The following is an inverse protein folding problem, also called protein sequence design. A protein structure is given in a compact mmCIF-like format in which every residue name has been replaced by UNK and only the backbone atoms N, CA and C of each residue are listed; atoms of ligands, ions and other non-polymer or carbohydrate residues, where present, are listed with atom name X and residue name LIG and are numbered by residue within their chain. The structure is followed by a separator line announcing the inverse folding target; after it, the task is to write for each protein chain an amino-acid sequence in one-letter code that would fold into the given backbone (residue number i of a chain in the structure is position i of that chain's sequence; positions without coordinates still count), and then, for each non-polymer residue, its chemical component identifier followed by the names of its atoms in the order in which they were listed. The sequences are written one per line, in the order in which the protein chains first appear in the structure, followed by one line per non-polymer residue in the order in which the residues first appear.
data_IF_894028522183
#
_entry.id   IF_894028522183
#
_cell.length_a   1.000
_cell.length_b   1.000
_cell.length_c   1.000
_cell.angle_alpha   90.00
_cell.angle_beta   90.00
_cell.angle_gamma   90.00
#
_symmetry.space_group_name_H-M   'P 1'
#
loop_
_entity.id
_entity.type
_entity.pdbx_description
1 polymer ?
#
# COMPACT_ATOMS: atom_id res chain seq x y z
N UNK A 1 22.76 -64.04 23.59
CA UNK A 1 21.50 -63.59 24.28
C UNK A 1 22.04 -61.89 24.51
N UNK A 2 23.17 -61.51 24.07
CA UNK A 2 23.88 -60.06 24.85
C UNK A 2 23.62 -59.06 23.98
N UNK A 3 23.42 -58.83 22.71
CA UNK A 3 23.75 -57.60 21.68
C UNK A 3 22.00 -57.26 21.58
N UNK A 4 21.15 -57.21 21.72
CA UNK A 4 20.02 -56.92 22.52
C UNK A 4 19.77 -55.75 23.52
N UNK A 5 20.28 -56.44 24.97
CA UNK A 5 20.31 -55.79 25.62
C UNK A 5 21.31 -53.87 25.63
N UNK A 6 22.37 -53.93 24.97
CA UNK A 6 22.77 -53.10 24.67
C UNK A 6 22.72 -51.61 23.38
N UNK A 7 21.58 -52.62 22.72
CA UNK A 7 20.70 -52.04 21.63
C UNK A 7 19.96 -51.20 22.42
N UNK A 8 18.94 -51.69 23.22
CA UNK A 8 18.05 -51.35 24.05
C UNK A 8 18.48 -49.99 24.60
N UNK A 9 19.00 -50.31 26.22
CA UNK A 9 19.92 -49.18 26.33
C UNK A 9 20.61 -47.64 25.63
N UNK A 10 21.03 -48.04 24.90
CA UNK A 10 21.82 -47.07 23.56
C UNK A 10 20.54 -46.45 22.85
N UNK A 11 19.25 -47.03 22.63
CA UNK A 11 18.06 -46.15 22.20
C UNK A 11 16.78 -45.70 22.62
N UNK A 12 16.93 -46.44 23.79
CA UNK A 12 15.70 -46.06 24.90
C UNK A 12 15.24 -44.56 25.48
N UNK A 13 16.53 -44.22 25.38
CA UNK A 13 16.64 -42.43 25.51
C UNK A 13 16.22 -41.81 24.78
N UNK A 14 16.26 -41.81 22.90
CA UNK A 14 16.10 -41.29 22.26
C UNK A 14 14.50 -41.28 21.87
N UNK A 15 14.35 -42.83 21.77
CA UNK A 15 12.81 -43.42 21.86
C UNK A 15 11.74 -42.61 22.76
N UNK A 16 12.23 -42.21 24.38
CA UNK A 16 11.78 -41.55 24.87
C UNK A 16 11.12 -39.87 24.64
N UNK A 17 12.59 -39.33 24.12
CA UNK A 17 12.37 -37.93 23.88
C UNK A 17 11.29 -37.64 22.42
N UNK A 18 12.08 -38.91 21.63
CA UNK A 18 10.76 -39.20 20.46
C UNK A 18 8.96 -38.75 20.68
N UNK A 19 9.16 -39.69 21.70
CA UNK A 19 7.44 -40.06 22.48
C UNK A 19 7.40 -38.91 22.43
N UNK A 20 8.06 -37.97 23.83
CA UNK A 20 7.89 -36.80 24.50
C UNK A 20 7.91 -35.64 23.31
N UNK A 21 8.45 -35.61 22.37
CA UNK A 21 8.50 -34.22 21.24
C UNK A 21 6.97 -34.88 20.49
N UNK A 22 6.39 -35.89 19.77
CA UNK A 22 5.04 -36.58 19.51
C UNK A 22 4.24 -35.53 20.65
N UNK A 23 4.25 -36.64 21.82
CA UNK A 23 2.75 -36.35 22.41
C UNK A 23 2.77 -34.51 22.74
N UNK A 24 4.13 -34.01 22.88
CA UNK A 24 3.74 -32.31 23.53
C UNK A 24 3.26 -31.69 22.04
N UNK A 25 4.25 -32.13 20.71
CA UNK A 25 3.74 -31.45 19.64
C UNK A 25 1.97 -31.99 19.42
N UNK A 26 1.22 -32.84 19.67
CA UNK A 26 0.01 -33.76 19.45
C UNK A 26 -0.52 -32.38 20.04
N UNK A 27 -0.07 -32.35 21.80
CA UNK A 27 -1.12 -31.38 22.59
C UNK A 27 -0.99 -30.21 22.02
N UNK A 28 -0.33 -29.80 21.40
CA UNK A 28 0.30 -28.26 21.42
C UNK A 28 -0.51 -27.53 19.87
N UNK A 29 -1.22 -28.86 19.12
CA UNK A 29 -2.02 -28.64 17.74
C UNK A 29 -3.07 -27.82 18.40
N UNK A 30 -3.45 -26.04 17.52
CA UNK A 30 -4.52 -25.50 17.68
C UNK A 30 -5.75 -26.79 17.24
N UNK A 31 -6.53 -26.71 18.23
CA UNK A 31 -8.10 -27.59 17.48
C UNK A 31 -8.25 -27.26 16.02
N UNK A 32 -7.95 -27.88 15.22
CA UNK A 32 -8.51 -27.97 13.73
C UNK A 32 -10.33 -28.54 13.35
N UNK A 33 -10.71 -27.45 12.47
CA UNK A 33 -12.38 -27.39 11.75
C UNK A 33 -11.69 -29.12 10.62
N UNK A 34 -12.37 -30.21 10.74
CA UNK A 34 -12.65 -31.16 9.88
C UNK A 34 -12.92 -30.86 8.49
N UNK A 35 -12.44 -31.41 7.42
CA UNK A 35 -12.96 -30.88 5.86
C UNK A 35 -14.24 -30.67 5.77
N UNK A 36 -15.23 -31.50 6.72
CA UNK A 36 -16.67 -31.01 6.48
C UNK A 36 -17.07 -30.09 7.37
N UNK A 37 -16.60 -29.89 8.47
CA UNK A 37 -16.68 -28.43 9.32
C UNK A 37 -16.70 -27.24 8.51
N UNK A 38 -15.20 -27.15 7.89
CA UNK A 38 -14.71 -26.34 6.84
C UNK A 38 -16.13 -25.95 5.96
N UNK A 39 -16.33 -27.03 5.30
CA UNK A 39 -17.16 -27.05 3.95
C UNK A 39 -18.41 -26.37 4.41
N UNK A 40 -18.83 -26.70 5.14
CA UNK A 40 -20.19 -26.60 5.85
C UNK A 40 -20.25 -24.56 6.75
N UNK A 41 -19.07 -24.69 6.93
CA UNK A 41 -19.14 -22.90 7.54
C UNK A 41 -18.63 -22.27 6.42
N UNK A 42 -18.11 -22.74 5.68
CA UNK A 42 -17.72 -21.36 3.72
C UNK A 42 -19.50 -21.98 2.91
N UNK A 43 -20.01 -22.94 3.09
CA UNK A 43 -21.45 -22.64 2.40
C UNK A 43 -22.11 -21.64 2.44
N UNK A 44 -22.27 -20.64 3.55
CA UNK A 44 -22.97 -19.47 3.74
C UNK A 44 -21.77 -18.46 3.19
N UNK A 45 -20.65 -18.39 2.90
CA UNK A 45 -19.88 -17.54 1.98
C UNK A 45 -19.75 -18.03 0.42
N UNK A 46 -20.29 -17.15 -0.24
CA UNK A 46 -20.17 -17.42 -1.92
C UNK A 46 -18.75 -16.24 -2.48
N UNK A 47 -17.89 -16.18 -2.82
CA UNK A 47 -17.13 -15.45 -3.70
C UNK A 47 -17.25 -15.28 -5.15
N UNK A 48 -17.41 -14.02 -5.62
CA UNK A 48 -17.36 -13.91 -7.10
C UNK A 48 -16.01 -12.85 -7.81
N UNK A 49 -15.38 -13.89 -8.29
CA UNK A 49 -14.14 -12.88 -8.65
C UNK A 49 -14.57 -11.80 -10.06
N UNK A 50 -14.22 -10.64 -9.82
CA UNK A 50 -14.65 -9.61 -10.51
C UNK A 50 -13.38 -9.20 -10.83
N UNK A 51 -13.80 -8.80 -12.34
CA UNK A 51 -11.83 -8.38 -13.06
C UNK A 51 -12.12 -6.50 -13.05
N UNK A 52 -11.05 -6.09 -12.03
CA UNK A 52 -11.05 -4.56 -12.39
C UNK A 52 -11.11 -4.13 -13.60
N UNK A 53 -11.55 -3.37 -13.78
CA UNK A 53 -11.60 -1.95 -15.09
C UNK A 53 -10.23 -1.50 -15.62
N UNK A 54 -9.88 -1.55 -16.77
CA UNK A 54 -8.42 -1.33 -17.17
C UNK A 54 -8.53 -0.06 -18.10
N UNK A 55 -8.20 0.99 -18.42
CA UNK A 55 -7.60 2.50 -18.99
C UNK A 55 -7.08 1.70 -20.37
N UNK A 56 -7.30 1.99 -21.89
CA UNK A 56 -6.56 1.93 -23.01
C UNK A 56 -5.37 3.17 -22.76
N UNK A 57 -4.15 2.81 -23.49
CA UNK A 57 -3.51 3.72 -23.93
C UNK A 57 -2.13 4.06 -23.53
N UNK A 58 -1.74 2.86 -22.46
CA UNK A 58 -0.67 2.75 -21.55
C UNK A 58 0.61 0.73 -22.03
N UNK A 59 1.86 1.48 -22.83
CA UNK A 59 2.04 0.02 -22.79
C UNK A 59 2.27 -1.30 -21.16
N UNK A 60 1.72 -2.40 -21.47
CA UNK A 60 2.17 -3.28 -20.36
C UNK A 60 3.68 -3.63 -20.20
N UNK A 61 4.32 -2.81 -19.19
CA UNK A 61 5.64 -3.33 -18.48
C UNK A 61 5.05 -4.54 -17.73
N UNK A 62 6.24 -5.33 -18.11
CA UNK A 62 6.41 -6.57 -16.44
C UNK A 62 7.26 -6.30 -16.00
N UNK A 63 8.28 -5.58 -16.24
CA UNK A 63 9.74 -5.90 -14.89
C UNK A 63 10.09 -3.91 -15.20
N UNK A 64 9.96 -3.33 -14.29
CA UNK A 64 10.99 -1.81 -14.41
C UNK A 64 11.96 -1.73 -14.52
N UNK A 65 12.35 -0.86 -15.11
CA UNK A 65 13.84 0.08 -15.02
C UNK A 65 13.88 0.13 -13.77
N UNK A 66 14.94 -0.44 -13.39
CA UNK A 66 15.96 0.28 -12.21
C UNK A 66 17.74 0.61 -12.11
N UNK A 67 17.85 0.91 -10.84
CA UNK A 67 19.07 1.26 -10.83
C UNK A 67 20.02 0.38 -11.22
N UNK A 68 21.58 0.75 -11.78
CA UNK A 68 22.11 -0.86 -12.22
C UNK A 68 22.42 -1.68 -11.56
N UNK A 69 22.68 -0.83 -10.01
CA UNK A 69 23.08 -2.09 -8.97
C UNK A 69 22.01 -2.69 -8.87
N UNK A 70 20.91 -2.94 -9.03
CA UNK A 70 19.78 -3.23 -8.79
C UNK A 70 18.68 -4.57 -9.64
N UNK A 71 19.61 -4.75 -10.81
CA UNK A 71 19.16 -5.39 -12.05
C UNK A 71 18.78 -6.67 -11.58
N UNK A 72 19.99 -7.22 -11.15
CA UNK A 72 19.78 -9.08 -10.39
C UNK A 72 18.43 -8.80 -9.56
N UNK A 73 17.39 -7.84 -8.94
CA UNK A 73 16.31 -7.60 -8.74
C UNK A 73 15.26 -6.82 -8.90
N UNK A 74 15.20 -7.04 -10.18
CA UNK A 74 14.48 -5.55 -10.82
C UNK A 74 13.12 -6.59 -10.89
N UNK A 75 12.78 -7.96 -10.90
CA UNK A 75 11.58 -8.63 -10.98
C UNK A 75 10.80 -8.27 -9.11
N UNK A 76 11.80 -8.46 -8.44
CA UNK A 76 11.29 -8.00 -6.96
C UNK A 76 11.07 -6.82 -6.94
N UNK A 77 11.66 -5.92 -7.10
CA UNK A 77 11.42 -4.44 -7.32
C UNK A 77 10.16 -4.08 -7.99
N UNK A 78 10.07 -4.98 -9.15
CA UNK A 78 8.57 -4.43 -9.97
C UNK A 78 7.14 -5.02 -9.41
N UNK A 79 7.65 -5.88 -8.28
CA UNK A 79 5.87 -6.28 -7.76
C UNK A 79 5.91 -5.84 -6.86
N UNK A 80 6.46 -4.93 -6.21
CA UNK A 80 5.51 -3.64 -5.37
C UNK A 80 4.97 -2.65 -6.17
N UNK A 81 4.15 -1.69 -5.35
CA UNK A 81 3.40 -0.92 -5.85
C UNK A 81 1.64 -0.94 -6.13
N UNK A 82 0.92 -2.29 -6.27
CA UNK A 82 -0.37 -2.59 -6.38
C UNK A 82 -1.22 -1.92 -5.02
N UNK A 83 -2.16 -1.75 -5.39
CA UNK A 83 -2.74 -1.27 -4.14
C UNK A 83 -3.94 -1.18 -4.43
N UNK A 84 -5.55 -0.90 -4.13
CA UNK A 84 -6.73 -0.74 -4.06
C UNK A 84 -7.07 -0.73 -3.09
N UNK A 85 -7.95 0.69 -2.78
CA UNK A 85 -8.78 1.53 -1.56
C UNK A 85 -10.25 1.35 -1.94
N UNK A 86 -11.56 1.28 -1.28
CA UNK A 86 -12.82 0.94 -1.79
C UNK A 86 -13.22 2.31 -0.59
N UNK A 87 -14.27 3.38 -1.11
CA UNK A 87 -14.85 4.41 -0.72
C UNK A 87 -16.24 4.80 -1.53
N UNK A 88 -16.69 5.89 -0.82
CA UNK A 88 -17.70 6.35 -1.34
C UNK A 88 -17.15 7.76 -1.93
N UNK A 89 -16.83 7.91 -3.79
CA UNK A 89 -16.20 8.82 -3.85
C UNK A 89 -17.46 9.53 -4.70
N UNK A 90 -18.37 9.09 -5.32
CA UNK A 90 -19.21 9.89 -5.85
C UNK A 90 -21.00 10.10 -5.25
N UNK A 91 -20.09 10.16 -3.49
CA UNK A 91 -21.46 10.74 -2.99
C UNK A 91 -22.69 9.83 -2.94
N UNK A 92 -22.88 8.58 -2.94
CA UNK A 92 -24.20 7.87 -3.09
C UNK A 92 -24.62 7.07 -1.45
N UNK A 93 -23.51 7.06 -0.91
CA UNK A 93 -23.91 6.87 0.30
C UNK A 93 -23.62 5.00 0.36
N UNK A 94 -22.42 4.48 -0.52
CA UNK A 94 -22.01 2.61 -0.28
C UNK A 94 -20.81 3.46 -0.75
N UNK A 95 -19.74 2.28 -0.02
CA UNK A 95 -18.33 2.12 -0.44
C UNK A 95 -18.24 1.51 -1.44
N UNK A 96 -18.70 1.89 -3.27
CA UNK A 96 -18.95 1.23 -4.27
C UNK A 96 -18.16 1.41 -5.37
N UNK A 97 -17.36 2.76 -4.70
CA UNK A 97 -16.03 3.54 -5.82
C UNK A 97 -14.77 3.13 -5.21
N UNK A 98 -13.62 2.69 -6.89
CA UNK A 98 -12.35 2.25 -6.56
C UNK A 98 -11.42 3.36 -6.74
N UNK A 99 -9.96 2.96 -6.03
CA UNK A 99 -9.29 3.94 -6.52
C UNK A 99 -8.18 2.87 -6.34
N UNK A 100 -6.82 2.53 -7.36
CA UNK A 100 -6.28 1.53 -7.54
C UNK A 100 -5.13 1.90 -8.71
N UNK A 101 -4.03 1.06 -8.16
CA UNK A 101 -2.18 1.25 -9.01
C UNK A 101 -2.55 0.34 -9.99
N UNK A 102 -2.42 0.47 -11.08
CA UNK A 102 -2.11 -0.50 -11.72
C UNK A 102 -0.70 -0.06 -12.78
N UNK A 103 0.30 -1.59 -11.34
CA UNK A 103 1.96 -1.20 -12.12
C UNK A 103 2.10 -1.32 -13.22
N UNK A 104 1.66 -2.26 -13.94
CA UNK A 104 1.78 -2.45 -15.40
C UNK A 104 1.77 -1.82 -16.16
N UNK A 105 0.80 -0.56 -15.70
CA UNK A 105 0.40 0.47 -16.96
C UNK A 105 0.98 2.24 -16.10
N UNK A 106 1.46 2.18 -15.10
CA UNK A 106 1.83 3.19 -14.04
C UNK A 106 0.62 4.14 -13.31
N UNK A 107 -0.66 3.87 -13.94
CA UNK A 107 -2.08 4.38 -14.02
C UNK A 107 -2.22 4.20 -12.79
N UNK A 108 -3.34 5.21 -11.87
CA UNK A 108 -3.56 5.35 -10.38
C UNK A 108 -5.36 5.49 -11.47
N UNK A 109 -6.27 4.16 -11.30
CA UNK A 109 -7.58 4.69 -12.08
C UNK A 109 -8.34 4.48 -11.00
N UNK A 110 -9.70 5.74 -11.21
CA UNK A 110 -10.92 5.78 -10.29
C UNK A 110 -12.14 5.01 -11.18
N UNK A 111 -12.95 4.26 -10.72
CA UNK A 111 -13.61 3.42 -11.08
C UNK A 111 -15.17 3.19 -10.61
N UNK A 112 -16.18 2.78 -10.64
CA UNK A 112 -17.17 2.14 -9.85
C UNK A 112 -16.94 0.98 -9.54
N UNK A 113 -16.98 -0.37 -8.42
CA UNK A 113 -16.86 -1.31 -8.42
C UNK A 113 -17.65 -2.17 -9.33
N UNK A 114 -16.98 -3.03 -10.31
CA UNK A 114 -17.84 -4.25 -10.97
C UNK A 114 -18.86 -4.74 -10.24
N UNK A 115 -19.79 -4.57 -11.62
CA UNK A 115 -21.19 -5.90 -10.21
C UNK A 115 -22.34 -4.72 -9.85
N UNK A 116 -21.62 -3.38 -9.83
CA UNK A 116 -22.31 -2.08 -8.98
C UNK A 116 -23.00 -1.57 -10.25
N UNK A 117 -23.63 -0.09 -10.14
CA UNK A 117 -24.33 1.20 -11.06
C UNK A 117 -23.12 1.54 -12.03
N UNK A 118 -23.20 1.46 -13.30
CA UNK A 118 -22.35 2.38 -13.98
C UNK A 118 -22.40 4.47 -13.77
N UNK A 119 -22.35 4.39 -13.02
CA UNK A 119 -22.57 5.66 -12.21
C UNK A 119 -21.71 6.69 -13.01
N UNK A 120 -20.47 6.40 -13.72
CA UNK A 120 -19.45 7.50 -14.11
C UNK A 120 -18.44 6.33 -14.62
N UNK A 121 -17.64 7.12 -15.85
CA UNK A 121 -16.87 6.30 -16.38
C UNK A 121 -15.48 6.35 -15.31
N UNK A 122 -14.87 5.00 -16.05
CA UNK A 122 -13.35 4.92 -15.87
C UNK A 122 -12.71 6.13 -16.28
N UNK A 123 -11.75 6.98 -14.90
CA UNK A 123 -10.62 7.60 -15.64
C UNK A 123 -9.37 7.23 -14.83
N UNK A 124 -8.44 8.33 -15.13
CA UNK A 124 -7.26 7.97 -14.45
C UNK A 124 -6.29 9.31 -13.76
N UNK A 125 -6.42 9.20 -12.63
CA UNK A 125 -5.74 10.61 -12.12
C UNK A 125 -4.41 10.90 -12.75
N UNK A 126 -4.08 12.09 -13.03
CA UNK A 126 -2.73 12.64 -13.39
C UNK A 126 -2.01 13.61 -11.94
N UNK A 127 -0.73 13.79 -12.38
CA UNK A 127 0.00 14.25 -11.36
C UNK A 127 0.39 15.66 -11.44
N UNK A 128 -0.18 16.35 -12.86
CA UNK A 128 -0.17 17.56 -13.66
C UNK A 128 -0.55 18.18 -12.81
N UNK A 129 -0.49 19.96 -12.12
CA UNK A 129 0.62 20.36 -12.48
C UNK A 129 1.71 20.06 -11.94
N UNK A 130 2.12 18.98 -11.18
CA UNK A 130 2.79 18.73 -10.37
C UNK A 130 4.16 18.04 -10.88
N UNK A 131 5.61 18.11 -10.46
CA UNK A 131 6.50 17.44 -11.69
C UNK A 131 6.20 15.72 -11.34
N UNK A 132 6.68 15.78 -12.39
CA UNK A 132 6.57 13.82 -12.69
C UNK A 132 7.63 13.24 -14.00
N UNK A 133 8.51 12.28 -13.42
CA UNK A 133 9.13 11.41 -14.67
C UNK A 133 8.71 10.49 -14.57
N UNK A 134 8.01 9.92 -15.61
CA UNK A 134 7.79 8.42 -15.56
C UNK A 134 8.89 7.52 -15.80
N UNK A 135 10.21 7.96 -15.70
CA UNK A 135 11.54 6.77 -15.79
C UNK A 135 11.60 6.79 -14.63
N UNK A 136 11.94 7.55 -13.86
CA UNK A 136 12.22 7.72 -12.24
C UNK A 136 11.37 7.70 -11.12
N UNK A 137 9.48 7.85 -11.55
CA UNK A 137 8.84 7.76 -10.72
C UNK A 137 7.93 6.55 -11.18
N UNK A 138 7.49 6.41 -10.31
CA UNK A 138 6.06 5.47 -9.92
C UNK A 138 4.69 5.59 -8.79
N UNK A 139 3.46 5.36 -9.11
CA UNK A 139 2.52 5.56 -8.43
C UNK A 139 2.47 4.03 -7.55
N UNK A 140 2.48 3.66 -6.01
CA UNK A 140 2.42 2.92 -5.57
C UNK A 140 1.46 2.44 -4.95
N UNK A 141 0.98 3.22 -4.25
CA UNK A 141 -0.43 3.14 -4.16
C UNK A 141 -1.65 4.33 -4.00
N UNK A 142 -2.84 4.25 -3.40
CA UNK A 142 -3.95 5.03 -3.14
C UNK A 142 -4.48 5.07 -1.92
N UNK A 143 -4.98 6.02 -1.22
CA UNK A 143 -5.44 5.84 0.22
C UNK A 143 -7.03 7.07 0.14
N UNK A 144 -8.12 6.63 0.24
CA UNK A 144 -9.47 7.36 0.17
C UNK A 144 -9.00 7.81 1.47
N UNK A 145 -10.06 9.36 1.01
CA UNK A 145 -10.21 10.06 2.96
C UNK A 145 -10.84 11.88 2.41
N UNK A 146 -11.15 11.87 3.38
CA UNK A 146 -11.77 13.73 3.56
C UNK A 146 -10.39 14.34 3.95
N UNK A 147 -9.22 15.08 3.21
CA UNK A 147 -8.23 15.87 3.68
C UNK A 147 -8.41 16.68 4.30
N UNK A 148 -9.34 17.64 3.57
CA UNK A 148 -9.50 19.04 3.51
C UNK A 148 -11.14 19.18 4.65
N UNK A 149 -11.58 18.21 4.99
CA UNK A 149 -12.45 18.04 6.25
C UNK A 149 -13.99 18.67 5.70
N UNK A 150 -14.40 18.84 4.25
CA UNK A 150 -15.22 19.36 3.47
C UNK A 150 -16.55 18.41 3.44
N UNK A 151 -16.31 16.92 3.79
CA UNK A 151 -17.19 16.19 3.50
C UNK A 151 -17.46 15.61 2.26
N UNK A 152 -16.54 15.93 1.51
CA UNK A 152 -16.62 15.09 -0.07
C UNK A 152 -15.20 14.74 0.19
N UNK A 153 -15.17 13.05 -0.06
CA UNK A 153 -13.90 12.06 -0.29
C UNK A 153 -12.86 12.46 -1.17
N UNK A 154 -11.34 13.15 -0.89
CA UNK A 154 -10.18 13.13 -1.73
C UNK A 154 -9.64 11.54 -1.63
N UNK A 155 -9.11 11.91 -2.16
CA UNK A 155 -7.90 10.72 -2.91
C UNK A 155 -6.37 11.03 -2.38
N UNK A 156 -5.41 10.06 -1.71
CA UNK A 156 -4.27 10.46 -1.44
C UNK A 156 -3.54 8.96 -2.48
N UNK A 157 -2.29 9.50 -3.33
CA UNK A 157 -1.82 8.97 -4.12
C UNK A 157 -0.34 8.88 -3.70
N UNK A 158 0.46 7.86 -3.09
CA UNK A 158 1.82 7.89 -2.71
C UNK A 158 2.65 6.97 -4.16
N UNK A 159 3.68 7.31 -4.21
CA UNK A 159 4.53 6.85 -5.07
C UNK A 159 5.85 6.41 -4.37
N UNK A 160 6.80 5.61 -5.51
CA UNK A 160 8.05 5.97 -5.39
C UNK A 160 8.66 6.71 -6.18
N UNK A 161 9.87 7.06 -5.88
CA UNK A 161 10.81 8.26 -6.47
C UNK A 161 10.30 9.36 -6.51
N UNK A 162 9.45 9.72 -6.01
CA UNK A 162 8.62 11.71 -5.16
C UNK A 162 7.65 11.20 -3.76
N UNK A 163 7.04 12.22 -3.39
CA UNK A 163 6.54 12.78 -2.32
C UNK A 163 4.77 12.27 -2.96
N UNK A 164 4.09 12.02 -1.75
CA UNK A 164 2.45 11.36 -2.07
C UNK A 164 2.13 12.90 -2.78
N UNK A 165 0.77 12.89 -3.33
CA UNK A 165 0.34 13.81 -4.06
C UNK A 165 -1.26 13.98 -3.45
N UNK A 166 -1.89 14.87 -2.88
CA UNK A 166 -3.06 14.99 -2.32
C UNK A 166 -4.26 14.96 -3.56
N UNK A 167 -5.24 14.35 -3.98
CA UNK A 167 -5.97 14.82 -4.90
C UNK A 167 -7.38 15.22 -4.81
N UNK A 168 -7.68 16.37 -4.21
CA UNK A 168 -8.81 16.90 -3.95
C UNK A 168 -9.92 17.46 -4.16
N UNK A 169 -11.30 16.69 -3.53
CA UNK A 169 -12.65 16.97 -4.41
C UNK A 169 -12.75 18.23 -4.81
N UNK A 170 -13.29 18.83 -5.96
CA UNK A 170 -13.46 20.08 -6.09
C UNK A 170 -15.16 20.02 -5.45
N UNK A 171 -15.54 21.34 -4.84
CA UNK A 171 -17.29 21.16 -4.47
C UNK A 171 -18.26 21.40 -5.69
N UNK A 172 -17.67 21.85 -6.95
CA UNK A 172 -18.47 22.17 -8.13
C UNK A 172 -18.83 21.30 -9.05
N UNK A 173 -17.59 19.96 -8.59
CA UNK A 173 -17.93 18.85 -9.19
C UNK A 173 -19.34 17.93 -8.69
N UNK A 174 -20.29 18.06 -9.30
CA UNK A 174 -21.76 17.30 -9.11
C UNK A 174 -21.13 15.43 -9.11
N UNK A 175 -21.30 14.85 -8.13
CA UNK A 175 -21.41 13.53 -7.16
C UNK A 175 -21.28 12.81 -8.16
N UNK A 176 -22.84 12.56 -8.77
CA UNK A 176 -23.15 11.80 -10.10
C UNK A 176 -22.37 11.96 -11.11
N UNK A 177 -21.58 12.71 -11.83
CA UNK A 177 -20.02 12.64 -12.62
C UNK A 177 -19.15 12.40 -12.63
N UNK A 178 -18.51 12.04 -11.65
CA UNK A 178 -16.85 12.51 -11.29
C UNK A 178 -15.93 11.54 -12.84
N UNK A 179 -15.26 12.77 -12.76
CA UNK A 179 -14.10 12.39 -13.97
C UNK A 179 -12.81 13.14 -13.26
N UNK A 180 -11.42 12.85 -14.36
CA UNK A 180 -10.32 13.04 -13.85
C UNK A 180 -10.81 15.05 -13.43
N UNK A 181 -11.40 15.71 -13.62
CA UNK A 181 -11.83 17.28 -13.39
C UNK A 181 -12.52 17.15 -12.57
N UNK A 182 -13.17 16.44 -11.45
CA UNK A 182 -13.57 16.36 -10.33
C UNK A 182 -12.33 16.63 -9.08
N UNK A 183 -10.96 16.73 -9.74
CA UNK A 183 -9.61 16.57 -8.89
C UNK A 183 -8.97 17.56 -8.70
N UNK A 184 -8.48 18.32 -7.93
CA UNK A 184 -7.04 19.34 -7.96
C UNK A 184 -5.62 18.52 -7.33
N UNK A 185 -4.29 18.26 -7.94
CA UNK A 185 -3.15 17.69 -7.41
C UNK A 185 -2.86 19.09 -6.33
N UNK A 186 -2.20 18.84 -5.39
CA UNK A 186 -1.61 19.41 -4.22
C UNK A 186 -0.67 18.43 -3.60
N UNK A 187 0.47 18.79 -3.32
CA UNK A 187 1.48 18.37 -3.07
C UNK A 187 1.21 18.23 -1.09
N UNK A 188 1.65 16.77 -0.80
CA UNK A 188 1.73 16.82 0.49
C UNK A 188 2.82 17.62 0.88
N UNK A 189 3.62 17.45 0.22
CA UNK A 189 5.33 17.93 1.32
C UNK A 189 5.82 19.01 0.06
N UNK A 190 5.40 20.56 0.73
CA UNK A 190 6.17 21.35 0.18
C UNK A 190 7.66 21.30 -0.22
N UNK A 191 7.75 21.53 -1.97
CA UNK A 191 9.18 21.60 -2.33
C UNK A 191 9.43 19.97 -2.85
N UNK A 192 8.79 18.82 -2.47
CA UNK A 192 8.69 17.84 -2.85
C UNK A 192 9.88 16.72 -2.24
N UNK A 193 10.08 15.65 -2.32
CA UNK A 193 11.14 14.82 -2.10
C UNK A 193 11.01 13.85 -2.95
N UNK A 194 12.16 13.17 -3.07
CA UNK A 194 12.91 11.79 -3.24
C UNK A 194 12.12 10.37 -2.61
N UNK A 195 11.10 10.41 -2.32
CA UNK A 195 10.65 9.00 -1.37
C UNK A 195 10.23 7.90 -1.99
N UNK A 196 9.84 6.70 -1.23
CA UNK A 196 9.39 5.10 -1.53
C UNK A 196 8.58 4.58 -0.63
N UNK A 197 7.41 5.30 -0.82
CA UNK A 197 6.24 5.26 0.18
C UNK A 197 5.56 3.90 -0.52
N UNK A 198 5.43 3.03 0.57
CA UNK A 198 4.42 1.72 0.31
C UNK A 198 3.44 1.54 1.30
N UNK A 199 3.36 2.83 2.41
CA UNK A 199 2.05 2.56 2.89
C UNK A 199 2.06 3.78 3.56
N UNK A 200 0.62 4.26 3.73
CA UNK A 200 0.20 5.74 4.29
C UNK A 200 -1.14 5.44 4.80
N UNK A 201 -1.45 5.64 6.35
CA UNK A 201 -2.14 5.54 7.50
C UNK A 201 -2.84 6.75 7.74
N UNK A 202 -4.26 7.08 7.33
CA UNK A 202 -4.69 7.83 8.50
C UNK A 202 -5.60 7.62 9.87
N UNK A 203 -5.05 8.66 10.44
CA UNK A 203 -5.59 8.65 12.23
C UNK A 203 -5.16 9.83 12.64
N UNK A 204 -5.80 10.02 13.78
CA UNK A 204 -6.14 11.56 14.51
C UNK A 204 -4.54 11.60 15.39
N UNK A 205 -3.24 11.59 15.33
CA UNK A 205 -2.49 11.40 16.13
C UNK A 205 -1.84 12.20 17.32
N UNK A 206 -2.77 13.25 17.75
CA UNK A 206 -2.42 14.15 18.49
C UNK A 206 -4.11 14.48 19.52
N UNK A 207 -4.84 13.61 19.21
CA UNK A 207 -6.25 14.15 19.86
C UNK A 207 -7.15 14.91 19.29
N UNK A 208 -6.77 16.00 18.20
CA UNK A 208 -7.15 17.44 18.05
C UNK A 208 -8.73 17.10 17.16
N UNK A 209 -9.02 15.88 16.72
CA UNK A 209 -10.02 15.73 15.88
C UNK A 209 -10.20 15.70 14.30
N UNK A 210 -8.61 16.18 13.84
CA UNK A 210 -8.47 16.09 12.39
C UNK A 210 -7.81 15.31 12.10
N UNK A 211 -7.83 14.96 10.55
CA UNK A 211 -7.31 13.81 10.08
C UNK A 211 -5.52 13.48 9.82
N UNK A 212 -4.58 13.57 11.15
CA UNK A 212 -3.31 13.04 10.50
C UNK A 212 -3.07 11.96 9.55
N UNK A 213 -1.63 12.18 8.98
CA UNK A 213 -0.90 11.04 8.47
C UNK A 213 0.31 10.27 9.20
N UNK A 214 0.60 9.23 9.01
CA UNK A 214 2.10 8.71 8.88
C UNK A 214 2.03 7.59 7.27
N UNK A 215 2.68 8.21 6.95
CA UNK A 215 3.68 7.94 5.62
C UNK A 215 5.24 6.91 5.99
N UNK A 216 4.96 5.97 5.23
CA UNK A 216 6.11 4.73 5.70
C UNK A 216 6.67 4.51 4.50
N UNK A 217 8.40 4.89 4.37
CA UNK A 217 8.93 4.60 3.14
C UNK A 217 9.62 3.05 3.40
N UNK A 218 9.72 2.92 1.90
CA UNK A 218 10.21 1.16 2.22
C UNK A 218 11.66 0.87 2.05
N UNK A 219 12.29 2.59 0.71
CA UNK A 219 13.56 2.16 0.82
C UNK A 219 13.76 3.89 1.56
N UNK A 220 15.20 4.30 1.89
CA UNK A 220 15.74 5.62 2.33
C UNK A 220 15.59 6.96 1.38
N UNK A 221 15.13 8.02 2.33
CA UNK A 221 14.78 9.04 1.58
C UNK A 221 16.11 9.51 0.57
N UNK A 222 15.75 9.75 -0.66
CA UNK A 222 17.13 10.40 -1.49
C UNK A 222 17.00 9.38 -2.57
N UNK A 223 16.65 8.06 -2.20
CA UNK A 223 17.53 6.64 -2.80
C UNK A 223 17.20 6.41 -4.71
N UNK A 224 18.34 5.76 -5.26
CA UNK A 224 17.77 5.96 -6.89
C UNK A 224 17.18 4.68 -7.14
N UNK A 225 16.36 4.15 -6.52
CA UNK A 225 15.99 2.86 -6.91
C UNK A 225 15.64 2.88 -8.34
N UNK A 226 14.92 3.59 -8.94
CA UNK A 226 14.05 3.13 -10.16
C UNK A 226 14.93 4.38 -11.36
N UNK A 227 16.13 4.56 -11.13
CA UNK A 227 17.03 5.71 -12.21
C UNK A 227 17.56 4.77 -12.56
N UNK A 228 17.52 4.42 -13.61
CA UNK A 228 18.53 3.59 -14.75
C UNK A 228 19.77 4.28 -15.26
N UNK A 229 20.03 5.13 -14.99
CA UNK A 229 20.76 5.95 -15.11
C UNK A 229 21.73 6.31 -13.82
N UNK A 230 21.82 6.26 -12.79
CA UNK A 230 21.50 5.96 -11.65
C UNK A 230 23.60 5.15 -11.49
N UNK A 231 24.31 6.03 -11.23
CA UNK A 231 25.88 5.61 -10.13
C UNK A 231 25.84 5.09 -9.30
N UNK A 232 26.75 4.25 -8.87
CA UNK A 232 26.42 3.79 -6.75
C UNK A 232 26.72 2.38 -6.62
N UNK A 233 25.64 2.94 -5.73
CA UNK A 233 25.02 0.98 -4.92
C UNK A 233 24.04 1.23 -4.08
N UNK A 234 22.98 0.76 -4.78
CA UNK A 234 21.71 1.32 -4.12
C UNK A 234 21.47 0.07 -2.67
N UNK A 235 20.91 0.41 -1.04
CA UNK A 235 20.76 -0.21 -0.20
C UNK A 235 19.76 -1.12 -0.51
N UNK A 236 19.35 -2.26 0.18
CA UNK A 236 18.69 -3.39 0.26
C UNK A 236 18.51 -3.02 1.77
N UNK A 237 17.18 -3.40 2.32
CA UNK A 237 16.86 -3.42 3.69
C UNK A 237 17.62 -4.99 4.21
N UNK A 238 18.04 -4.41 5.13
CA UNK A 238 18.84 -5.76 6.22
C UNK A 238 18.62 -6.81 6.42
N UNK A 239 17.04 -6.36 6.54
CA UNK A 239 16.13 -8.05 6.43
C UNK A 239 14.87 -7.81 6.52
N UNK A 240 13.90 -8.58 6.45
CA UNK A 240 12.49 -8.62 6.95
C UNK A 240 12.25 -7.93 8.38
N UNK A 241 12.79 -8.87 9.09
CA UNK A 241 12.23 -8.02 11.11
C UNK A 241 13.35 -7.67 11.40
N UNK A 242 14.14 -6.69 10.81
CA UNK A 242 15.30 -6.15 11.39
C UNK A 242 15.92 -4.77 10.23
N UNK A 243 15.15 -4.00 9.71
CA UNK A 243 15.10 -3.17 8.51
C UNK A 243 15.70 -1.39 9.08
N UNK A 244 16.39 -1.43 9.78
CA UNK A 244 17.15 -0.66 10.30
C UNK A 244 17.23 0.57 9.46
N UNK A 245 18.09 0.13 8.20
CA UNK A 245 18.59 0.70 6.72
C UNK A 245 17.12 0.83 6.05
N UNK A 246 16.45 0.61 6.50
CA UNK A 246 15.12 1.06 5.57
C UNK A 246 14.67 2.21 5.10
N UNK A 247 13.38 2.24 4.64
CA UNK A 247 13.00 3.82 4.73
C UNK A 247 12.31 4.45 6.13
N UNK A 248 11.76 6.13 5.56
CA UNK A 248 11.78 6.86 7.21
C UNK A 248 10.31 6.67 6.95
N UNK A 249 9.67 7.42 8.52
CA UNK A 249 8.44 7.10 8.74
C UNK A 249 7.80 8.56 8.98
N UNK A 250 7.31 8.93 8.26
CA UNK A 250 7.03 10.85 8.04
C UNK A 250 5.90 10.52 9.09
N UNK A 251 5.30 11.55 10.15
CA UNK A 251 4.17 11.76 10.62
C UNK A 251 3.83 13.20 10.33
N UNK A 252 2.25 13.26 10.14
CA UNK A 252 1.94 14.78 9.49
C UNK A 252 0.74 15.21 10.22
N UNK A 253 1.11 16.43 11.20
CA UNK A 253 -0.29 16.24 11.54
C UNK A 253 -1.11 17.75 10.85
N UNK A 254 -2.51 17.54 10.47
CA UNK A 254 -3.07 18.20 9.94
C UNK A 254 -3.08 20.09 10.61
N UNK A 255 -3.17 21.15 9.88
CA UNK A 255 -3.04 22.50 10.15
C UNK A 255 -4.45 23.03 9.64
N UNK A 256 -4.48 23.03 8.54
CA UNK A 256 -5.50 23.83 7.92
C UNK A 256 -6.13 23.88 6.75
N UNK A 257 -6.90 23.60 5.75
CA UNK A 257 -7.34 23.41 4.33
C UNK A 257 -8.82 24.42 4.15
N UNK A 258 -9.46 24.40 2.92
CA UNK A 258 -10.10 25.24 2.24
C UNK A 258 -10.95 24.03 1.31
N UNK A 259 -12.19 24.80 1.37
CA UNK A 259 -13.01 23.81 0.67
C UNK A 259 -13.37 24.89 -0.77
N UNK A 260 -13.77 23.97 -2.11
CA UNK A 260 -14.52 24.78 -2.89
C UNK A 260 -14.02 24.35 -4.54
N UNK A 261 -13.82 24.71 -5.07
CA UNK A 261 -12.76 24.79 -6.71
C UNK A 261 -11.51 24.48 -6.83
N UNK A 262 -10.47 25.19 -6.09
CA UNK A 262 -9.63 24.99 -5.89
C UNK A 262 -9.15 24.61 -4.03
N UNK A 263 -9.00 23.47 -3.94
CA UNK A 263 -9.32 23.24 -2.40
C UNK A 263 -7.61 23.07 -1.68
N UNK A 264 -7.27 23.08 -0.72
CA UNK A 264 -5.73 23.07 -0.30
C UNK A 264 -6.38 22.08 1.48
N UNK A 265 -5.16 21.27 1.36
CA UNK A 265 -5.23 20.59 2.70
C UNK A 265 -3.38 20.84 2.59
N UNK A 266 -3.38 21.40 4.33
CA UNK A 266 -2.18 21.40 4.91
C UNK A 266 -1.49 20.60 5.95
N UNK A 267 0.03 20.10 6.22
CA UNK A 267 0.06 19.33 6.66
C UNK A 267 1.43 19.74 7.70
N UNK A 268 1.69 19.68 8.85
CA UNK A 268 2.98 19.77 9.14
C UNK A 268 3.59 18.40 9.37
N UNK A 269 4.83 18.26 8.92
CA UNK A 269 5.34 17.41 9.51
C UNK A 269 6.18 17.55 10.73
N UNK A 270 6.13 16.45 11.56
CA UNK A 270 6.66 16.39 13.00
C UNK A 270 7.88 14.94 12.96
N UNK A 271 8.95 15.68 13.32
CA UNK A 271 10.28 14.60 13.59
C UNK A 271 10.55 14.38 14.97
N UNK A 272 11.49 13.59 15.36
CA UNK A 272 12.19 13.09 16.40
C UNK A 272 10.59 12.41 17.66
N UNK A 273 9.85 12.11 17.17
CA UNK A 273 8.52 11.21 17.55
C UNK A 273 9.26 9.87 17.54
N UNK A 274 9.59 9.25 16.69
CA UNK A 274 9.71 7.76 16.47
C UNK A 274 11.38 7.28 16.98
N UNK A 275 11.82 6.68 17.27
CA UNK A 275 13.16 6.13 17.42
C UNK A 275 14.04 5.90 16.49
N UNK A 276 15.19 5.92 15.97
CA UNK A 276 16.00 5.72 14.82
C UNK A 276 16.04 4.03 14.72
N UNK A 277 15.26 3.08 15.67
CA UNK A 277 15.41 1.92 15.99
C UNK A 277 14.01 1.17 15.09
N UNK A 278 12.84 2.13 15.31
CA UNK A 278 11.79 2.05 14.79
C UNK A 278 11.14 1.60 13.72
#
# INVERSE_FOLDING_TARGET
MSIKAGFIQRYTRHLIVIALIVLLYSLARPPDFSSAQRTQLAAQFLFTHLTLPTLPGQPLASVRAVHPSLQRLSAWISAFGASVALSDLDGDGLPNDLCYVNTRTNQVIVAPVPGTSARYAPFALGPAPLPYDPVTMAPTGCVTGDFNEDGLMDLLVYYWGRTPILFLHRQEAVPSRLSRESYVARELVPGGGRWYTNAVTRVDLDGDGHVDLVVANYFPDGAHVLDPHGTGVEQMPAGWSRAYNGGEKHLFLWTSATAGAEPTAHFREVQGVLDDQT
#
